data_IF_613961247588
#
_entry.id   IF_613961247588
#
_cell.length_a   1.000
_cell.length_b   1.000
_cell.length_c   1.000
_cell.angle_alpha   90.00
_cell.angle_beta   90.00
_cell.angle_gamma   90.00
#
_symmetry.space_group_name_H-M   'P 1'
#
loop_
_entity.id
_entity.type
_entity.pdbx_description
1 polymer ?
#
# COMPACT_ATOMS: atom_id res chain seq x y z
N UNK A 1 15.97 -2.16 10.62
CA UNK A 1 14.55 -1.58 11.10
C UNK A 1 14.44 0.23 10.58
N UNK A 2 15.52 0.70 10.67
CA UNK A 2 14.67 2.17 10.24
C UNK A 2 14.55 2.28 8.70
N UNK A 3 15.04 1.52 7.86
CA UNK A 3 14.12 1.59 6.25
C UNK A 3 12.92 0.65 6.68
N UNK A 4 12.69 0.17 7.31
CA UNK A 4 11.23 -0.69 7.16
C UNK A 4 10.24 0.21 7.33
N UNK A 5 10.38 0.70 8.43
CA UNK A 5 9.73 1.92 8.88
C UNK A 5 9.58 2.94 8.05
N UNK A 6 10.59 3.08 7.10
CA UNK A 6 9.82 4.66 6.08
C UNK A 6 9.18 4.13 4.92
N UNK A 7 9.42 2.65 4.56
CA UNK A 7 8.86 2.24 3.19
C UNK A 7 7.46 1.81 4.13
N UNK A 8 7.07 1.03 5.16
CA UNK A 8 5.41 1.83 5.95
C UNK A 8 5.15 3.13 5.66
N UNK A 9 5.24 3.72 5.87
CA UNK A 9 5.09 5.27 6.25
C UNK A 9 5.00 5.93 4.45
N UNK A 10 5.94 5.48 3.97
CA UNK A 10 5.44 5.55 2.48
C UNK A 10 4.37 5.09 1.50
N UNK A 11 4.26 3.87 2.10
CA UNK A 11 3.21 3.12 2.02
C UNK A 11 2.08 3.89 2.11
N UNK A 12 1.54 4.25 3.75
CA UNK A 12 0.26 4.99 3.91
C UNK A 12 0.47 6.11 3.50
N UNK A 13 1.58 7.44 2.83
CA UNK A 13 0.96 7.99 2.23
C UNK A 13 0.67 7.56 0.78
N UNK A 14 1.02 7.18 0.44
CA UNK A 14 0.73 6.48 -0.84
C UNK A 14 -0.83 6.39 -0.57
N UNK A 15 -1.38 6.07 0.23
CA UNK A 15 -2.51 5.41 0.22
C UNK A 15 -3.47 6.61 0.27
N UNK A 16 -2.76 7.38 1.59
CA UNK A 16 -3.49 8.74 1.54
C UNK A 16 -3.62 9.59 0.40
N UNK A 17 -2.52 9.71 -0.46
CA UNK A 17 -2.71 10.12 -1.85
C UNK A 17 -3.45 9.80 -2.19
N UNK A 18 -4.01 8.30 -2.79
CA UNK A 18 -4.80 7.63 -3.74
C UNK A 18 -6.17 7.93 -3.61
N UNK A 19 -6.27 7.91 -1.54
CA UNK A 19 -7.60 8.46 -1.25
C UNK A 19 -8.25 9.66 -1.65
N UNK A 20 -7.25 10.29 -1.37
CA UNK A 20 -7.32 12.40 -1.68
C UNK A 20 -7.64 12.29 -3.12
N UNK A 21 -6.96 11.44 -4.06
CA UNK A 21 -7.20 11.72 -5.59
C UNK A 21 -8.66 11.45 -5.95
N UNK A 22 -8.77 9.97 -4.97
CA UNK A 22 -10.13 8.73 -5.32
C UNK A 22 -11.73 9.86 -4.93
N UNK A 23 -11.27 11.10 -3.73
CA UNK A 23 -12.43 12.01 -2.94
C UNK A 23 -12.60 13.38 -3.91
N UNK A 24 -11.02 13.69 -4.78
CA UNK A 24 -10.96 14.94 -5.49
C UNK A 24 -12.68 14.61 -6.98
N UNK A 25 -11.91 13.29 -7.45
CA UNK A 25 -12.36 12.89 -8.87
C UNK A 25 -13.80 12.56 -8.81
N UNK A 26 -14.09 11.87 -7.49
CA UNK A 26 -15.93 11.91 -7.59
C UNK A 26 -16.72 12.14 -7.26
N UNK A 27 -16.62 13.31 -7.95
CA UNK A 27 -17.77 14.61 -7.43
C UNK A 27 -18.68 14.51 -6.60
N UNK A 28 -20.46 13.86 -6.65
CA UNK A 28 -21.09 13.68 -5.81
C UNK A 28 -21.36 12.53 -4.93
N UNK A 29 -20.67 11.64 -5.59
CA UNK A 29 -20.14 10.36 -5.11
C UNK A 29 -18.83 9.88 -4.34
N UNK A 30 -18.88 10.03 -3.30
CA UNK A 30 -17.52 10.65 -2.44
C UNK A 30 -16.77 9.21 -2.27
N UNK A 31 -17.94 8.54 -1.51
CA UNK A 31 -17.94 7.07 -1.24
C UNK A 31 -17.41 5.89 -2.17
N UNK A 32 -17.64 6.34 -3.66
CA UNK A 32 -17.56 5.11 -4.52
C UNK A 32 -15.60 5.87 -4.64
N UNK A 33 -15.65 7.29 -4.99
CA UNK A 33 -14.46 7.40 -5.57
C UNK A 33 -13.14 6.87 -4.23
N UNK A 34 -13.23 6.42 -3.36
CA UNK A 34 -12.79 6.11 -2.02
C UNK A 34 -12.66 4.36 -1.92
N UNK A 35 -13.43 3.67 -1.95
CA UNK A 35 -13.76 2.43 -2.87
C UNK A 35 -12.34 2.40 -3.64
N UNK A 36 -12.97 2.75 -4.89
CA UNK A 36 -12.21 2.74 -5.88
C UNK A 36 -10.26 3.22 -5.62
N UNK A 37 -10.03 4.00 -5.13
CA UNK A 37 -8.77 4.43 -5.08
C UNK A 37 -8.36 3.55 -3.87
N UNK A 38 -8.90 2.85 -3.03
CA UNK A 38 -8.21 1.85 -2.14
C UNK A 38 -8.02 0.33 -3.00
N UNK A 39 -8.89 0.10 -3.73
CA UNK A 39 -9.18 -0.91 -4.15
C UNK A 39 -7.47 -0.76 -5.77
N UNK A 40 -7.09 0.25 -6.14
CA UNK A 40 -6.19 0.80 -7.15
C UNK A 40 -4.67 0.68 -6.13
N UNK A 41 -4.79 1.17 -4.98
CA UNK A 41 -3.94 1.56 -4.29
C UNK A 41 -3.41 -0.10 -4.01
N UNK A 42 -3.89 -1.19 -3.89
CA UNK A 42 -3.79 -2.49 -3.24
C UNK A 42 -2.45 -2.94 -4.38
N UNK A 43 -2.84 -3.05 -6.05
CA UNK A 43 -2.02 -3.70 -6.52
C UNK A 43 -1.24 -2.93 -6.99
N UNK A 44 -1.12 -1.44 -6.89
CA UNK A 44 -0.24 -0.23 -7.31
C UNK A 44 1.52 -0.65 -6.10
N UNK A 45 0.60 -0.81 -4.46
CA UNK A 45 1.66 -0.94 -3.21
C UNK A 45 2.21 -2.44 -3.35
N UNK A 46 1.80 -3.47 -3.84
CA UNK A 46 2.08 -5.01 -4.37
C UNK A 46 3.40 -4.83 -5.35
N UNK A 47 3.06 -3.58 -6.09
CA UNK A 47 4.41 -3.61 -6.91
C UNK A 47 5.62 -3.10 -6.60
N UNK A 48 5.26 -1.74 -5.90
CA UNK A 48 6.07 -0.98 -5.46
C UNK A 48 7.02 -1.51 -3.75
N UNK A 49 6.19 -2.31 -3.14
CA UNK A 49 6.85 -3.36 -2.52
C UNK A 49 7.72 -4.66 -2.71
N UNK A 50 7.23 -5.09 -4.03
CA UNK A 50 7.84 -5.83 -4.42
C UNK A 50 9.59 -5.41 -5.35
N UNK A 51 9.07 -3.87 -5.56
CA UNK A 51 10.84 -3.29 -6.16
C UNK A 51 11.55 -3.19 -4.74
N UNK A 52 10.74 -2.94 -3.43
CA UNK A 52 11.72 -2.69 -3.02
C UNK A 52 12.64 -4.19 -2.38
N UNK A 53 11.69 -5.43 -1.92
CA UNK A 53 12.00 -6.46 -2.03
C UNK A 53 13.50 -6.66 -3.17
N UNK A 54 13.65 -6.05 -4.37
CA UNK A 54 14.07 -6.63 -5.53
C UNK A 54 15.47 -6.09 -5.12
N UNK A 55 15.24 -4.57 -5.02
CA UNK A 55 16.54 -3.91 -4.48
C UNK A 55 17.14 -4.53 -2.99
N UNK A 56 16.70 -5.09 -2.19
CA UNK A 56 17.50 -5.87 -1.13
C UNK A 56 18.07 -7.13 -1.58
N UNK A 57 17.67 -7.63 -2.58
CA UNK A 57 18.23 -9.18 -3.27
C UNK A 57 19.37 -8.40 -4.38
N UNK A 58 18.98 -7.25 -5.37
CA UNK A 58 19.61 -7.35 -5.98
C UNK A 58 21.43 -6.47 -5.67
N UNK A 59 20.82 -5.50 -4.46
CA UNK A 59 22.01 -4.26 -4.28
C UNK A 59 22.36 -5.19 -2.40
N UNK A 60 21.69 -5.57 -1.69
CA UNK A 60 22.53 -6.22 -0.95
C UNK A 60 22.89 -7.63 -0.65
N UNK A 61 22.63 -8.39 -1.50
CA UNK A 61 22.91 -9.99 -1.84
C UNK A 61 22.47 -10.76 -1.10
N UNK A 62 20.90 -10.40 -0.31
CA UNK A 62 20.36 -11.30 0.34
C UNK A 62 19.20 -12.50 -0.55
N UNK A 63 19.25 -13.34 -0.03
CA UNK A 63 18.48 -14.26 -0.46
C UNK A 63 17.22 -13.30 -0.92
N UNK A 64 15.71 -14.04 -1.87
CA UNK A 64 14.62 -13.77 -1.52
C UNK A 64 13.94 -14.46 -0.23
N UNK A 65 14.45 -15.61 0.43
CA UNK A 65 13.65 -16.21 1.38
C UNK A 65 14.19 -15.06 2.49
N UNK A 66 15.31 -14.66 2.24
CA UNK A 66 15.63 -13.68 3.81
C UNK A 66 15.14 -12.31 3.35
N UNK A 67 14.59 -11.92 2.31
CA UNK A 67 13.78 -10.55 2.30
C UNK A 67 12.45 -10.71 2.33
N UNK A 68 11.59 -11.82 1.97
CA UNK A 68 10.40 -12.42 1.51
C UNK A 68 9.33 -11.98 3.10
N UNK A 69 9.73 -12.23 4.45
CA UNK A 69 8.48 -11.43 5.83
C UNK A 69 8.57 -10.28 5.68
N UNK A 70 10.24 -9.17 5.07
CA UNK A 70 9.96 -8.28 5.15
C UNK A 70 9.10 -7.77 4.10
N UNK A 71 9.16 -8.38 3.25
CA UNK A 71 8.39 -8.06 2.09
C UNK A 71 6.63 -7.93 2.58
N UNK A 72 6.23 -9.41 3.07
CA UNK A 72 5.05 -9.83 3.69
C UNK A 72 4.67 -8.46 4.96
N UNK A 73 5.53 -7.94 5.34
CA UNK A 73 5.41 -7.05 6.53
C UNK A 73 4.83 -5.60 5.86
N UNK A 74 5.60 -4.79 4.78
CA UNK A 74 5.63 -4.16 4.48
C UNK A 74 4.79 -3.88 3.47
N UNK A 75 4.07 -5.16 2.91
CA UNK A 75 2.80 -5.00 1.64
C UNK A 75 1.68 -5.61 2.77
N UNK A 76 1.62 -6.35 3.51
CA UNK A 76 0.46 -6.24 4.77
C UNK A 76 -0.01 -5.26 5.68
N UNK A 77 0.85 -4.77 5.69
CA UNK A 77 0.37 -3.49 7.20
C UNK A 77 -0.13 -2.40 5.95
N UNK A 78 0.55 -2.14 5.22
CA UNK A 78 -0.69 -0.42 3.95
C UNK A 78 -1.85 -1.62 3.30
N UNK A 79 -1.69 -2.46 2.80
CA UNK A 79 -3.35 -3.61 2.64
C UNK A 79 -4.05 -3.72 3.35
N UNK A 80 -3.55 -3.85 4.79
CA UNK A 80 -4.61 -4.38 5.66
C UNK A 80 -5.38 -2.62 5.97
N UNK A 81 -4.95 -1.68 5.90
CA UNK A 81 -5.44 -0.24 6.11
C UNK A 81 -6.44 0.05 4.72
N UNK A 82 -5.89 -0.63 3.72
CA UNK A 82 -6.89 -0.49 2.89
C UNK A 82 -8.08 -1.29 2.60
N UNK A 83 -7.59 -2.21 3.07
CA UNK A 83 -8.83 -3.41 3.36
C UNK A 83 -9.79 -2.97 4.29
N UNK A 84 -9.46 -2.42 4.88
CA UNK A 84 -10.17 -1.88 6.60
C UNK A 84 -11.01 -0.27 6.18
N UNK A 85 -10.69 0.23 5.44
CA UNK A 85 -11.12 1.53 4.24
C UNK A 85 -12.41 1.12 3.20
N UNK A 86 -12.49 0.09 3.26
CA UNK A 86 -12.81 -0.63 1.99
C UNK A 86 -14.29 -1.21 2.98
N UNK A 87 -14.20 -2.13 4.24
CA UNK A 87 -14.85 -3.04 4.64
C UNK A 87 -15.68 -1.63 5.76
N UNK A 88 -15.15 -0.47 5.94
CA UNK A 88 -16.12 0.56 6.82
C UNK A 88 -16.53 1.33 6.07
N UNK A 89 -16.35 1.54 4.24
CA UNK A 89 -17.17 2.07 3.26
C UNK A 89 -18.48 1.27 3.13
N UNK A 90 -18.05 -0.01 3.51
CA UNK A 90 -19.48 -1.00 2.98
C UNK A 90 -20.97 -0.85 3.74
N UNK A 91 -20.04 -0.22 5.01
CA UNK A 91 -20.94 -0.22 6.28
C UNK A 91 -21.41 1.10 6.29
N UNK A 92 -21.57 1.89 5.39
CA UNK A 92 -22.02 3.34 5.36
C UNK A 92 -23.72 3.17 4.55
#
# INVERSE_FOLDING_TARGET
MAHTIRVLVGGLMLLALCLLIGRLIAGSAPAIGLANAAKVFIPLWFVAAGINMWIGVSKAGYSVAEEAPFFIVVFAVPAAVALFVLWWLSRR
#
